data_IF_750468702618
#
_entry.id   IF_750468702618
#
_cell.length_a   1.000
_cell.length_b   1.000
_cell.length_c   1.000
_cell.angle_alpha   90.00
_cell.angle_beta   90.00
_cell.angle_gamma   90.00
#
_symmetry.space_group_name_H-M   'P 1'
#
loop_
_entity.id
_entity.type
_entity.pdbx_description
1 polymer ?
#
# COMPACT_ATOMS: atom_id res chain seq x y z
N UNK A 1 -38.12 -16.16 -2.45
CA UNK A 1 -37.02 -15.11 -1.63
C UNK A 1 -35.67 -15.79 -2.42
N UNK A 2 -35.54 -14.52 -2.80
CA UNK A 2 -34.00 -14.75 -3.50
C UNK A 2 -32.71 -14.91 -2.11
N UNK A 3 -32.10 -16.17 -2.15
CA UNK A 3 -31.22 -16.40 -1.15
C UNK A 3 -30.26 -14.81 -1.12
N UNK A 4 -30.08 -14.21 -0.51
CA UNK A 4 -29.29 -13.33 0.23
C UNK A 4 -27.79 -14.10 0.13
N UNK A 5 -27.12 -14.40 -0.88
CA UNK A 5 -25.94 -14.75 -0.93
C UNK A 5 -25.07 -13.83 -0.20
N UNK A 6 -24.78 -13.80 0.92
CA UNK A 6 -23.69 -12.50 1.40
C UNK A 6 -22.21 -13.20 1.20
N UNK A 7 -21.89 -12.27 0.40
CA UNK A 7 -20.36 -12.71 -0.39
C UNK A 7 -19.71 -12.82 0.62
N UNK A 8 -19.17 -13.91 1.23
CA UNK A 8 -18.10 -13.43 1.95
C UNK A 8 -16.66 -13.55 1.49
N UNK A 9 -15.83 -12.59 2.15
CA UNK A 9 -14.65 -12.80 1.74
C UNK A 9 -13.68 -14.09 2.05
N UNK A 10 -12.80 -14.48 1.05
CA UNK A 10 -12.01 -15.57 1.15
C UNK A 10 -10.73 -15.04 1.47
N UNK A 11 -9.72 -15.96 2.54
CA UNK A 11 -8.40 -15.42 2.19
C UNK A 11 -7.54 -16.72 1.95
N UNK A 12 -6.75 -16.43 0.69
CA UNK A 12 -5.73 -17.51 0.14
C UNK A 12 -4.53 -17.54 0.65
N UNK A 13 -3.47 -18.50 1.04
CA UNK A 13 -2.32 -18.31 1.12
C UNK A 13 -1.28 -19.33 -0.50
N UNK A 14 -0.26 -18.49 -0.56
CA UNK A 14 0.87 -18.74 -0.99
C UNK A 14 2.06 -18.86 -0.01
N UNK A 15 2.76 -19.77 -0.64
CA UNK A 15 4.02 -20.62 -0.06
C UNK A 15 4.82 -20.86 -0.97
N UNK A 16 6.57 -20.34 -0.10
CA UNK A 16 7.85 -20.81 -0.56
C UNK A 16 8.43 -20.50 0.18
N UNK A 17 9.18 -21.82 0.51
CA UNK A 17 9.94 -22.32 1.51
C UNK A 17 9.27 -21.82 2.50
N UNK A 18 10.42 -21.01 3.28
CA UNK A 18 9.91 -19.83 4.42
C UNK A 18 8.86 -18.61 4.38
N UNK A 19 9.16 -18.39 3.56
CA UNK A 19 7.89 -17.15 3.23
C UNK A 19 6.68 -17.62 3.02
N UNK A 20 5.32 -17.13 3.85
CA UNK A 20 4.30 -17.80 3.34
C UNK A 20 3.27 -16.09 3.70
N UNK A 21 2.59 -15.62 2.61
CA UNK A 21 1.59 -14.21 2.32
C UNK A 21 0.55 -14.72 2.61
N UNK A 22 -0.43 -14.37 3.15
CA UNK A 22 -1.88 -14.28 3.41
C UNK A 22 -2.55 -13.32 2.38
N UNK A 23 -3.70 -13.22 1.44
CA UNK A 23 -4.00 -12.16 0.73
C UNK A 23 -5.92 -12.79 0.77
N UNK A 24 -6.68 -11.59 0.81
CA UNK A 24 -7.82 -11.73 1.09
C UNK A 24 -8.58 -11.66 -0.75
N UNK A 25 -9.22 -11.93 -0.70
CA UNK A 25 -10.03 -11.25 -2.04
C UNK A 25 -10.88 -9.66 -2.41
N UNK A 26 -10.90 -9.50 -0.56
CA UNK A 26 -11.79 -8.21 -0.48
C UNK A 26 -10.28 -6.91 -0.30
N UNK A 27 -10.48 -6.36 -0.94
CA UNK A 27 -9.55 -5.40 -2.15
C UNK A 27 -8.12 -5.78 -1.88
N UNK A 28 -8.25 -6.87 -2.62
CA UNK A 28 -7.15 -7.97 -2.94
C UNK A 28 -5.80 -7.77 -1.51
N UNK A 29 -6.70 -7.96 -0.63
CA UNK A 29 -5.71 -7.23 0.57
C UNK A 29 -3.98 -8.07 1.55
N UNK A 30 -3.46 -7.78 1.60
CA UNK A 30 -2.62 -8.46 2.26
C UNK A 30 -2.63 -8.66 3.77
N UNK A 31 -3.37 -9.65 4.52
CA UNK A 31 -3.53 -9.86 5.59
C UNK A 31 -2.13 -10.55 6.40
N UNK A 32 -1.43 -11.02 6.15
CA UNK A 32 -0.30 -11.24 6.73
C UNK A 32 0.84 -11.92 5.91
N UNK A 33 2.44 -11.86 6.69
CA UNK A 33 2.91 -12.14 6.05
C UNK A 33 4.62 -12.03 6.69
N UNK A 34 4.34 -13.72 6.86
CA UNK A 34 5.54 -14.69 7.49
C UNK A 34 6.85 -14.79 6.86
N UNK A 35 8.26 -13.98 7.58
CA UNK A 35 9.31 -14.00 6.61
C UNK A 35 10.12 -14.51 7.95
N UNK A 36 11.52 -15.43 7.63
CA UNK A 36 12.38 -15.39 8.88
C UNK A 36 13.16 -14.51 9.28
N UNK A 37 13.82 -14.02 10.31
CA UNK A 37 14.49 -13.53 11.00
C UNK A 37 16.47 -14.05 10.29
N UNK A 38 17.46 -13.64 10.77
CA UNK A 38 18.74 -13.85 10.75
C UNK A 38 18.92 -15.53 11.34
N UNK A 39 17.80 -15.81 12.65
CA UNK A 39 18.31 -16.64 13.40
C UNK A 39 17.19 -18.23 13.00
N UNK A 40 16.63 -18.17 11.39
CA UNK A 40 14.88 -18.24 11.26
C UNK A 40 13.59 -18.61 11.82
N UNK A 41 13.61 -18.00 13.09
CA UNK A 41 12.49 -17.65 13.41
C UNK A 41 11.87 -16.61 12.25
N UNK A 42 10.50 -17.01 12.29
CA UNK A 42 8.96 -16.63 11.73
C UNK A 42 8.33 -15.20 12.13
N UNK A 43 8.06 -14.37 11.76
CA UNK A 43 6.93 -13.22 12.60
C UNK A 43 6.30 -12.83 11.43
N UNK A 44 5.58 -12.44 11.65
CA UNK A 44 4.62 -11.29 10.56
C UNK A 44 4.92 -10.14 10.57
N UNK A 45 5.53 -9.42 9.80
CA UNK A 45 5.60 -8.31 9.39
C UNK A 45 4.63 -7.35 8.88
N UNK A 46 3.75 -7.71 8.71
CA UNK A 46 2.67 -6.56 8.80
C UNK A 46 1.47 -6.06 9.10
N UNK A 47 1.10 -5.00 9.30
CA UNK A 47 -0.02 -5.09 10.28
C UNK A 47 -1.17 -5.09 9.55
N UNK A 48 -2.56 -5.64 10.72
CA UNK A 48 -3.51 -6.47 10.10
C UNK A 48 -4.72 -7.04 11.08
N UNK A 49 -5.69 -7.33 10.70
CA UNK A 49 -6.42 -8.34 11.70
C UNK A 49 -6.77 -9.36 11.60
N UNK A 50 -6.85 -10.49 12.48
CA UNK A 50 -7.08 -12.09 12.38
C UNK A 50 -8.44 -12.54 11.65
N UNK A 51 -9.17 -11.67 11.12
CA UNK A 51 -10.37 -12.00 10.69
C UNK A 51 -10.19 -11.17 9.32
N UNK A 52 -11.72 -11.01 8.79
CA UNK A 52 -11.88 -10.43 7.59
C UNK A 52 -12.97 -8.97 8.05
N UNK A 53 -13.70 -9.86 9.08
CA UNK A 53 -14.89 -8.78 9.81
C UNK A 53 -14.37 -7.59 9.82
N UNK A 54 -13.10 -6.72 10.53
CA UNK A 54 -12.80 -5.66 10.52
C UNK A 54 -12.66 -4.50 9.55
N UNK A 55 -11.82 -5.68 8.54
CA UNK A 55 -11.62 -4.55 6.95
C UNK A 55 -13.16 -4.63 6.48
N UNK A 56 -14.06 -5.50 6.49
CA UNK A 56 -15.70 -5.20 5.87
C UNK A 56 -16.04 -3.87 6.64
N UNK A 57 -15.88 -4.22 8.39
CA UNK A 57 -16.67 -2.81 8.80
C UNK A 57 -15.62 -1.84 8.56
N UNK A 58 -14.65 -1.30 7.94
CA UNK A 58 -14.04 -0.68 8.10
C UNK A 58 -13.60 0.28 8.88
N UNK A 59 -12.69 -0.96 9.93
CA UNK A 59 -12.18 -0.57 10.86
C UNK A 59 -10.32 0.16 10.37
N UNK A 60 -10.43 -1.05 9.02
CA UNK A 60 -8.56 -1.01 8.77
C UNK A 60 -8.82 0.81 7.51
N UNK A 61 -7.57 1.05 8.30
CA UNK A 61 -7.23 2.67 7.50
C UNK A 61 -6.30 2.08 6.66
N UNK A 62 -6.66 1.32 5.63
CA UNK A 62 -6.22 0.58 4.45
C UNK A 62 -5.12 -0.20 4.80
N UNK A 63 -5.66 -1.19 5.47
CA UNK A 63 -4.20 -2.06 5.88
C UNK A 63 -3.80 -3.34 4.96
N UNK A 64 -2.68 -3.16 4.04
CA UNK A 64 -2.73 -4.04 3.05
C UNK A 64 -4.03 -4.19 2.35
N UNK A 65 -4.43 -3.25 1.45
CA UNK A 65 -5.43 -3.15 0.46
C UNK A 65 -4.75 -2.86 -0.71
N UNK A 66 -5.10 -2.90 -2.02
CA UNK A 66 -4.62 -2.19 -3.20
C UNK A 66 -6.12 -0.66 -3.07
N UNK A 67 -5.04 0.32 -2.86
CA UNK A 67 -6.26 1.38 -3.05
C UNK A 67 -6.04 1.78 -4.54
N UNK A 68 -7.03 2.10 -5.38
CA UNK A 68 -8.15 2.46 -6.33
C UNK A 68 -9.07 3.21 -6.54
N UNK A 69 -9.60 3.77 -7.28
CA UNK A 69 -9.18 3.71 -8.95
C UNK A 69 -7.71 5.12 -9.31
N UNK A 70 -7.77 5.92 -8.04
CA UNK A 70 -6.55 6.73 -8.25
C UNK A 70 -6.30 6.92 -6.60
N UNK A 71 -5.14 6.37 -6.43
CA UNK A 71 -4.47 6.65 -5.42
C UNK A 71 -4.20 7.62 -4.47
N UNK A 72 -3.82 7.97 -3.22
CA UNK A 72 -3.54 8.95 -2.78
C UNK A 72 -4.64 10.07 -2.69
N UNK A 73 -4.60 11.61 -2.79
CA UNK A 73 -5.36 12.48 -2.86
C UNK A 73 -5.97 13.68 -4.14
N UNK A 74 -6.86 13.31 -4.60
CA UNK A 74 -7.60 14.57 -5.41
C UNK A 74 -8.26 15.75 -4.97
N UNK A 75 -7.09 17.07 -4.87
CA UNK A 75 -7.69 18.12 -4.34
C UNK A 75 -9.32 18.57 -4.84
N UNK A 76 -9.62 19.06 -3.66
CA UNK A 76 -11.20 19.34 -4.09
C UNK A 76 -12.11 18.62 -4.18
N UNK A 77 -11.89 17.01 -4.73
CA UNK A 77 -12.33 16.45 -4.88
C UNK A 77 -13.12 16.01 -6.67
N UNK A 78 -12.70 17.51 -7.03
CA UNK A 78 -12.36 17.44 -8.42
C UNK A 78 -11.35 17.66 -9.76
N UNK A 79 -11.94 17.10 -10.61
CA UNK A 79 -10.37 17.31 -11.72
C UNK A 79 -11.17 17.32 -13.13
N UNK A 80 -10.36 17.77 -14.02
CA UNK A 80 -11.07 18.03 -15.54
C UNK A 80 -10.30 17.22 -16.72
N UNK A 81 -11.15 16.40 -17.17
CA UNK A 81 -10.66 15.58 -18.42
C UNK A 81 -11.25 15.88 -20.01
N UNK A 82 -10.51 15.43 -20.58
CA UNK A 82 -11.21 16.04 -22.09
C UNK A 82 -12.05 17.58 -22.21
N UNK A 83 -12.28 18.60 -21.27
CA UNK A 83 -13.10 19.47 -21.39
C UNK A 83 -13.80 19.32 -20.67
N UNK A 84 -14.42 18.33 -20.18
CA UNK A 84 -15.24 18.02 -18.55
C UNK A 84 -15.09 17.83 -17.39
N UNK A 85 -15.79 18.46 -16.36
CA UNK A 85 -15.49 18.77 -15.08
C UNK A 85 -16.23 17.28 -14.63
N UNK A 86 -15.19 16.49 -13.50
CA UNK A 86 -15.81 15.24 -12.81
C UNK A 86 -15.74 15.44 -10.94
N UNK A 87 -16.64 15.41 -10.14
CA UNK A 87 -16.62 15.27 -8.97
C UNK A 87 -16.88 14.19 -8.44
N UNK A 88 -16.13 14.10 -7.54
CA UNK A 88 -15.92 12.63 -6.72
C UNK A 88 -15.72 12.50 -5.07
N UNK A 89 -16.33 11.91 -4.27
CA UNK A 89 -17.04 11.82 -2.98
C UNK A 89 -15.33 12.37 -2.20
N UNK A 90 -15.94 13.62 -1.04
CA UNK A 90 -15.00 14.02 -0.60
C UNK A 90 -15.35 13.39 1.02
N UNK A 91 -14.19 12.01 1.18
CA UNK A 91 -14.27 11.10 2.20
C UNK A 91 -13.02 11.27 2.92
N UNK A 92 -12.37 12.71 2.83
CA UNK A 92 -11.42 13.24 3.48
C UNK A 92 -11.53 14.73 3.41
N UNK A 93 -12.37 15.70 4.12
CA UNK A 93 -12.69 16.77 3.72
C UNK A 93 -11.29 17.95 3.84
N UNK A 94 -11.07 18.53 2.61
CA UNK A 94 -11.74 18.68 1.60
C UNK A 94 -11.64 18.09 0.06
N UNK A 95 -10.83 17.35 0.49
CA UNK A 95 -10.81 16.46 -1.02
C UNK A 95 -11.14 14.83 -0.68
N UNK A 96 -10.88 14.24 -2.16
CA UNK A 96 -11.18 12.76 -2.15
C UNK A 96 -9.78 12.21 -2.04
N UNK A 97 -10.17 10.45 -1.46
CA UNK A 97 -8.94 10.38 -0.91
C UNK A 97 -8.80 8.51 -1.79
N UNK A 98 -8.03 7.89 -1.90
CA UNK A 98 -7.59 6.67 -1.78
C UNK A 98 -8.97 5.88 -2.75
N UNK A 99 -9.47 6.73 -3.93
CA UNK A 99 -10.53 6.20 -4.52
C UNK A 99 -12.09 6.13 -4.42
N UNK A 100 -12.13 7.35 -2.89
CA UNK A 100 -13.31 7.18 -2.12
C UNK A 100 -13.85 6.45 -1.68
N UNK A 101 -15.43 6.63 -1.06
CA UNK A 101 -15.97 6.60 0.20
C UNK A 101 -15.87 4.50 0.13
N UNK A 102 -16.41 4.19 -1.06
CA UNK A 102 -16.18 2.60 -1.65
C UNK A 102 -15.19 2.31 -2.33
N UNK A 103 -13.59 2.82 -2.19
CA UNK A 103 -12.58 2.62 -3.05
C UNK A 103 -12.42 1.04 -3.50
N UNK A 104 -11.35 0.50 -4.36
CA UNK A 104 -10.86 -1.00 -4.51
C UNK A 104 -10.37 -1.80 -3.45
N UNK A 105 -10.24 -1.23 -2.07
CA UNK A 105 -10.04 -1.23 -1.15
C UNK A 105 -11.50 -1.94 -0.26
N UNK A 106 -12.42 -1.73 -0.90
CA UNK A 106 -13.80 -2.16 -0.31
C UNK A 106 -14.97 -2.63 -0.58
N UNK A 107 -14.37 -3.68 -1.82
CA UNK A 107 -14.61 -4.23 -2.90
C UNK A 107 -14.24 -5.76 -2.79
N UNK A 108 -15.33 -6.59 -3.19
CA UNK A 108 -14.62 -7.79 -3.50
C UNK A 108 -14.25 -8.17 -4.57
N UNK A 109 -13.36 -8.42 -4.92
CA UNK A 109 -12.44 -8.98 -6.27
C UNK A 109 -12.84 -10.43 -6.50
N UNK A 110 -13.14 -10.75 -8.05
CA UNK A 110 -13.21 -12.22 -8.49
C UNK A 110 -11.80 -12.75 -8.36
N UNK A 111 -11.58 -13.93 -8.09
CA UNK A 111 -10.64 -14.96 -8.16
C UNK A 111 -10.37 -15.51 -10.28
N UNK A 112 -9.34 -14.70 -10.38
CA UNK A 112 -9.81 -14.97 -11.84
C UNK A 112 -8.55 -16.31 -11.70
N UNK A 113 -7.60 -16.52 -11.34
CA UNK A 113 -6.70 -17.77 -11.09
C UNK A 113 -6.02 -17.62 -9.79
N UNK A 114 -5.94 -18.87 -9.31
CA UNK A 114 -5.23 -19.61 -8.68
C UNK A 114 -3.93 -20.63 -8.39
N UNK A 115 -3.04 -20.31 -8.25
CA UNK A 115 -2.24 -21.98 -8.07
C UNK A 115 -1.11 -22.00 -7.20
N UNK A 116 -1.62 -22.39 -5.86
CA UNK A 116 -1.02 -22.21 -5.07
C UNK A 116 0.49 -23.37 -4.95
N UNK A 117 0.06 -24.50 -5.73
CA UNK A 117 1.65 -25.51 -5.87
C UNK A 117 2.67 -25.88 -7.19
N UNK A 118 2.71 -24.54 -7.83
CA UNK A 118 3.42 -24.28 -8.77
C UNK A 118 4.82 -23.94 -8.67
N UNK A 119 5.57 -23.70 -9.53
CA UNK A 119 7.23 -23.30 -9.25
C UNK A 119 7.31 -21.80 -8.63
N UNK A 120 6.40 -20.46 -8.80
CA UNK A 120 5.91 -19.55 -9.01
C UNK A 120 4.14 -19.54 -8.36
N UNK A 121 4.00 -19.92 -6.91
CA UNK A 121 2.88 -19.71 -6.35
C UNK A 121 2.43 -18.28 -6.47
N UNK A 122 1.37 -18.64 -7.11
CA UNK A 122 0.31 -17.37 -7.70
C UNK A 122 -1.14 -17.00 -7.11
N UNK A 123 -1.88 -16.15 -7.21
CA UNK A 123 -3.34 -15.59 -7.10
C UNK A 123 -3.36 -14.52 -7.73
N UNK A 124 -4.70 -14.36 -9.14
CA UNK A 124 -4.61 -13.08 -9.33
C UNK A 124 -6.48 -13.10 -9.37
N UNK A 125 -6.32 -11.66 -8.75
CA UNK A 125 -7.61 -11.26 -8.49
C UNK A 125 -8.47 -10.04 -9.89
N UNK A 126 -9.43 -10.27 -10.04
CA UNK A 126 -10.02 -9.21 -11.12
C UNK A 126 -11.37 -8.58 -10.29
N UNK A 127 -11.45 -6.68 -10.92
CA UNK A 127 -12.28 -6.44 -10.25
C UNK A 127 -13.00 -5.24 -11.55
N UNK A 128 -14.11 -5.14 -12.13
CA UNK A 128 -14.50 -4.57 -12.99
C UNK A 128 -14.89 -3.35 -12.37
N UNK A 129 -14.74 -2.15 -12.50
CA UNK A 129 -14.78 -1.06 -11.65
C UNK A 129 -15.47 -0.24 -13.00
N UNK A 130 -16.91 0.33 -12.56
CA UNK A 130 -17.99 0.71 -13.83
C UNK A 130 -18.02 2.01 -13.99
N UNK A 131 -18.25 2.54 -15.06
CA UNK A 131 -18.34 3.98 -15.55
C UNK A 131 -19.27 4.43 -14.34
N UNK A 132 -18.65 5.74 -13.96
CA UNK A 132 -19.28 6.61 -12.58
C UNK A 132 -19.57 6.28 -11.56
N UNK A 133 -18.50 4.77 -11.19
CA UNK A 133 -17.79 4.36 -9.82
C UNK A 133 -17.35 5.09 -9.23
N UNK A 134 -17.61 5.98 -7.71
CA UNK A 134 -16.91 6.82 -6.86
C UNK A 134 -16.83 8.29 -7.40
N UNK A 135 -17.66 8.48 -9.13
CA UNK A 135 -17.44 9.80 -9.84
C UNK A 135 -16.70 9.53 -11.01
N UNK A 136 -15.76 8.49 -10.99
CA UNK A 136 -14.71 8.42 -12.39
C UNK A 136 -15.39 7.90 -13.53
N UNK A 137 -15.14 8.83 -14.56
CA UNK A 137 -15.55 7.96 -16.32
C UNK A 137 -14.75 6.97 -16.39
N UNK A 138 -15.89 6.14 -17.01
CA UNK A 138 -15.66 4.84 -17.90
C UNK A 138 -15.55 3.42 -16.76
N UNK A 139 -15.70 2.49 -17.56
CA UNK A 139 -15.64 1.14 -17.14
C UNK A 139 -13.41 1.09 -17.33
N UNK A 140 -13.73 -0.15 -16.02
CA UNK A 140 -12.01 0.10 -15.50
C UNK A 140 -12.39 -1.57 -15.49
N UNK A 141 -11.47 -2.33 -16.63
CA UNK A 141 -10.81 -3.82 -16.10
C UNK A 141 -9.94 -3.95 -15.16
N UNK A 142 -9.69 -3.91 -13.74
CA UNK A 142 -8.54 -3.99 -12.92
C UNK A 142 -8.14 -5.89 -12.99
N UNK A 143 -6.93 -5.93 -12.85
CA UNK A 143 -6.35 -7.15 -12.33
C UNK A 143 -4.97 -6.62 -11.43
N UNK A 144 -4.79 -7.90 -10.54
CA UNK A 144 -3.90 -7.46 -9.14
C UNK A 144 -3.37 -8.95 -8.68
N UNK A 145 -1.93 -9.74 -9.54
CA UNK A 145 -1.42 -10.96 -9.36
C UNK A 145 -0.68 -10.77 -8.43
N UNK A 146 -0.53 -11.50 -7.30
CA UNK A 146 0.35 -11.76 -6.32
C UNK A 146 1.26 -13.19 -6.49
N UNK A 147 2.51 -13.18 -7.13
CA UNK A 147 3.26 -14.32 -7.13
C UNK A 147 4.53 -14.37 -6.12
N UNK A 148 5.25 -15.70 -5.90
CA UNK A 148 6.66 -15.62 -5.49
C UNK A 148 7.32 -16.38 -6.35
N UNK A 149 7.77 -15.23 -7.33
CA UNK A 149 8.75 -16.08 -8.28
C UNK A 149 10.22 -16.42 -7.25
N UNK A 150 10.72 -16.22 -6.12
CA UNK A 150 11.64 -16.59 -5.60
C UNK A 150 11.58 -16.77 -3.35
N UNK A 151 11.83 -17.92 -3.04
CA UNK A 151 11.78 -17.67 -1.84
C UNK A 151 12.76 -16.56 -0.95
N UNK A 152 12.41 -15.40 -1.87
CA UNK A 152 12.73 -13.95 -0.91
C UNK A 152 12.41 -12.96 -1.56
N UNK A 153 11.29 -13.21 -2.52
CA UNK A 153 10.30 -12.14 -3.12
C UNK A 153 8.81 -12.31 -3.20
N UNK A 154 8.01 -11.50 -3.26
CA UNK A 154 6.81 -11.66 -3.47
C UNK A 154 6.69 -10.31 -4.56
N UNK A 155 6.17 -10.68 -5.49
CA UNK A 155 5.53 -9.82 -6.70
C UNK A 155 4.49 -9.74 -7.01
N UNK A 156 4.14 -8.28 -7.10
CA UNK A 156 2.84 -7.77 -7.28
C UNK A 156 2.93 -7.03 -8.50
N UNK A 157 2.05 -8.00 -9.42
CA UNK A 157 1.46 -7.07 -10.50
C UNK A 157 -0.06 -6.54 -10.63
N UNK A 158 -0.12 -5.56 -11.15
CA UNK A 158 -1.17 -4.72 -11.40
C UNK A 158 -1.49 -4.12 -12.59
N UNK A 159 -2.50 -4.52 -13.30
CA UNK A 159 -2.99 -3.67 -14.54
C UNK A 159 -4.52 -3.14 -14.50
N UNK A 160 -4.45 -2.21 -15.38
CA UNK A 160 -5.97 -1.68 -15.42
C UNK A 160 -6.06 -0.83 -16.56
N UNK A 161 -7.65 -1.34 -17.64
CA UNK A 161 -7.58 -1.33 -18.49
C UNK A 161 -8.88 -0.29 -18.85
N UNK A 162 -8.73 1.05 -19.11
CA UNK A 162 -10.03 1.23 -19.57
C UNK A 162 -10.73 0.86 -20.43
N UNK A 163 -11.94 0.68 -20.82
CA UNK A 163 -12.45 -0.12 -22.04
C UNK A 163 -13.25 0.76 -22.56
N UNK A 164 -13.97 1.94 -22.18
CA UNK A 164 -14.81 3.01 -23.35
C UNK A 164 -14.75 3.88 -23.29
N UNK A 165 -13.74 4.71 -21.90
CA UNK A 165 -13.74 6.24 -22.07
C UNK A 165 -12.14 6.28 -20.99
N UNK A 166 -11.77 7.39 -21.62
CA UNK A 166 -10.22 7.91 -21.08
C UNK A 166 -10.86 8.13 -19.21
N UNK A 167 -9.82 7.38 -18.32
CA UNK A 167 -10.09 7.76 -17.16
C UNK A 167 -8.67 8.04 -16.51
N UNK A 168 -8.46 9.28 -15.58
CA UNK A 168 -7.19 8.76 -14.50
C UNK A 168 -7.63 7.11 -13.75
N UNK A 169 -6.01 6.73 -13.92
CA UNK A 169 -5.68 5.55 -12.94
C UNK A 169 -4.20 6.09 -12.16
N UNK A 170 -4.49 5.07 -10.99
CA UNK A 170 -3.42 5.30 -10.06
C UNK A 170 -3.80 4.40 -9.07
N UNK A 171 -2.76 3.49 -8.95
CA UNK A 171 -2.55 2.04 -8.15
C UNK A 171 -2.13 1.70 -7.46
N UNK A 172 -1.61 1.89 -5.98
CA UNK A 172 -0.99 1.15 -4.67
C UNK A 172 -1.23 0.47 -4.06
N UNK A 173 -0.22 -0.27 -3.33
CA UNK A 173 -0.54 -1.41 -2.24
C UNK A 173 -0.49 -0.83 -1.19
N UNK A 174 -1.32 -0.63 -0.33
CA UNK A 174 -1.14 0.04 1.27
C UNK A 174 -0.52 -0.91 2.29
N UNK A 175 0.31 -1.59 2.44
CA UNK A 175 0.80 -2.46 3.43
C UNK A 175 1.36 -1.65 4.44
N UNK A 176 1.24 -2.03 5.38
CA UNK A 176 2.08 -1.35 6.68
C UNK A 176 2.52 -2.15 7.40
N UNK A 177 3.81 -1.85 7.20
CA UNK A 177 5.26 -3.04 7.35
C UNK A 177 5.97 -2.53 8.95
N UNK A 178 6.30 -3.85 9.55
CA UNK A 178 6.90 -3.47 10.38
C UNK A 178 7.64 -4.91 10.49
N UNK A 179 9.28 -5.00 10.27
CA UNK A 179 10.27 -5.89 9.80
C UNK A 179 10.53 -6.38 11.70
N UNK A 180 10.64 -6.39 12.83
CA UNK A 180 10.21 -6.25 13.52
C UNK A 180 9.80 -7.26 14.14
N UNK A 181 8.25 -7.22 13.77
CA UNK A 181 7.07 -7.89 14.04
C UNK A 181 6.13 -7.27 14.09
N UNK A 182 4.83 -7.15 14.03
CA UNK A 182 3.39 -6.71 13.84
C UNK A 182 3.07 -6.06 15.09
N UNK A 183 3.54 -6.87 16.11
CA UNK A 183 3.44 -6.66 17.60
C UNK A 183 4.83 -5.69 18.31
N UNK A 184 5.54 -5.58 17.84
CA UNK A 184 6.68 -4.85 18.30
C UNK A 184 6.74 -4.28 18.70
N UNK A 185 6.24 -3.28 18.50
CA UNK A 185 5.82 -1.52 19.01
C UNK A 185 5.64 -0.60 17.73
N UNK A 186 6.51 0.41 17.86
CA UNK A 186 6.96 1.53 16.65
C UNK A 186 8.23 1.18 15.63
N UNK A 187 7.96 1.91 14.45
CA UNK A 187 9.31 1.87 13.41
C UNK A 187 10.20 2.69 13.23
N UNK A 188 10.37 3.46 14.75
CA UNK A 188 11.58 4.79 14.56
C UNK A 188 12.76 4.08 14.85
N UNK A 189 13.06 2.71 15.32
CA UNK A 189 14.58 2.24 15.12
C UNK A 189 15.04 1.74 13.51
N UNK A 190 13.79 1.79 13.12
CA UNK A 190 13.92 1.21 11.69
C UNK A 190 14.81 1.78 10.85
N UNK A 191 15.97 1.73 9.82
CA UNK A 191 16.95 2.42 9.36
C UNK A 191 15.86 2.24 7.65
N UNK A 192 16.18 3.32 6.59
CA UNK A 192 15.38 3.29 5.56
C UNK A 192 16.31 4.56 4.41
N UNK A 193 16.65 3.83 3.65
CA UNK A 193 16.85 4.24 2.46
C UNK A 193 15.88 4.54 1.62
N UNK A 194 15.66 5.61 0.60
CA UNK A 194 14.93 5.55 -0.12
C UNK A 194 15.99 6.62 -1.32
N UNK A 195 15.99 5.65 -2.65
CA UNK A 195 16.81 6.63 -3.64
C UNK A 195 15.82 7.95 -4.56
N UNK A 196 15.74 9.24 -4.01
CA UNK A 196 14.78 9.72 -4.93
C UNK A 196 15.40 11.09 -3.90
N UNK A 197 15.97 12.23 -4.90
CA UNK A 197 16.57 12.93 -4.50
C UNK A 197 15.53 14.66 -4.39
N UNK A 198 14.30 14.09 -4.62
CA UNK A 198 13.05 15.19 -4.32
C UNK A 198 11.88 14.51 -3.91
N UNK A 199 11.28 15.31 -3.27
CA UNK A 199 10.04 15.28 -2.74
C UNK A 199 8.93 16.07 -3.67
N UNK A 200 7.56 15.53 -3.47
CA UNK A 200 6.25 16.69 -3.59
C UNK A 200 5.87 17.15 -2.26
N UNK A 201 6.49 18.37 -1.76
CA UNK A 201 5.56 19.08 0.07
C UNK A 201 4.06 18.78 -0.46
N UNK A 202 3.71 19.31 0.65
CA UNK A 202 1.68 19.16 0.96
C UNK A 202 1.66 20.50 1.56
N UNK A 203 0.48 20.64 1.55
CA UNK A 203 0.08 22.10 2.35
C UNK A 203 -1.03 21.12 3.85
N UNK A 204 -1.02 22.20 4.09
CA UNK A 204 -2.10 21.62 5.51
C UNK A 204 -3.09 20.96 5.56
N UNK A 205 -3.55 20.00 4.00
CA UNK A 205 -4.67 19.38 4.02
C UNK A 205 -3.62 18.33 3.64
N UNK A 206 -2.61 17.77 3.45
CA UNK A 206 -1.53 16.96 3.22
C UNK A 206 -1.67 16.73 1.31
N UNK A 207 -2.17 17.88 0.56
CA UNK A 207 -2.54 17.62 -0.85
C UNK A 207 -0.92 18.21 -1.34
N UNK A 208 -0.59 17.51 -2.19
CA UNK A 208 0.42 18.29 -2.87
C UNK A 208 0.59 19.84 -3.91
N UNK A 209 1.29 20.58 -2.94
CA UNK A 209 1.18 22.12 -3.45
C UNK A 209 1.71 21.92 -5.04
N UNK A 210 2.28 21.30 -5.94
CA UNK A 210 2.44 21.14 -7.22
C UNK A 210 4.20 21.41 -6.80
N UNK A 211 4.79 22.21 -5.67
CA UNK A 211 6.12 22.22 -5.69
C UNK A 211 6.88 20.37 -6.42
N UNK A 212 7.83 20.56 -6.47
CA UNK A 212 9.06 19.52 -6.75
C UNK A 212 10.37 19.69 -6.01
N UNK A 213 10.42 19.54 -4.51
CA UNK A 213 11.03 20.24 -2.88
C UNK A 213 12.66 19.11 -3.07
N UNK A 214 14.00 19.68 -3.45
CA UNK A 214 15.09 18.64 -3.53
C UNK A 214 14.91 18.08 -1.74
N UNK A 215 15.33 16.84 -1.44
CA UNK A 215 15.69 16.49 -0.22
C UNK A 215 16.81 17.22 0.62
N UNK A 216 18.04 17.40 0.04
CA UNK A 216 19.38 17.83 0.40
C UNK A 216 19.30 18.97 1.69
N UNK A 217 19.34 18.22 3.01
CA UNK A 217 19.65 19.30 3.93
C UNK A 217 18.97 19.42 4.52
N UNK A 218 17.32 18.51 4.21
CA UNK A 218 15.93 18.52 4.92
C UNK A 218 15.96 17.35 5.84
N UNK A 219 14.73 16.97 6.65
CA UNK A 219 14.36 15.90 7.69
C UNK A 219 13.92 14.86 6.45
N UNK A 220 13.95 14.63 5.20
CA UNK A 220 13.51 13.94 4.18
C UNK A 220 14.62 13.57 3.06
N UNK A 221 15.98 13.68 3.58
CA UNK A 221 17.27 13.17 3.00
C UNK A 221 17.34 11.49 3.16
N UNK A 222 16.24 11.28 2.82
CA UNK A 222 16.95 9.20 2.94
C UNK A 222 17.84 9.38 1.47
N UNK A 223 18.53 9.46 0.86
CA UNK A 223 19.52 9.17 -0.15
C UNK A 223 20.53 8.43 0.27
N UNK A 224 20.85 8.62 1.75
CA UNK A 224 22.06 7.05 2.32
C UNK A 224 20.93 6.79 3.11
N UNK A 225 21.14 5.58 3.94
CA UNK A 225 20.29 5.02 5.12
C UNK A 225 20.55 5.29 5.95
N UNK A 226 19.08 6.04 7.00
CA UNK A 226 19.32 6.42 7.99
C UNK A 226 18.19 5.95 9.20
N UNK A 227 18.55 6.44 10.36
CA UNK A 227 17.17 5.87 10.92
C UNK A 227 15.83 6.76 10.80
N UNK A 228 14.49 5.83 10.89
CA UNK A 228 13.38 6.65 10.37
C UNK A 228 13.20 7.91 11.58
N UNK A 229 13.20 7.16 12.78
CA UNK A 229 13.41 7.98 14.25
C UNK A 229 14.29 9.61 14.47
N UNK A 230 14.95 9.15 13.86
CA UNK A 230 16.25 10.50 13.91
C UNK A 230 15.87 11.85 13.37
N UNK A 231 15.29 12.24 13.01
CA UNK A 231 14.85 13.78 12.35
C UNK A 231 12.91 13.71 12.20
N UNK A 232 12.29 12.47 12.24
CA UNK A 232 10.89 12.75 12.31
C UNK A 232 10.14 14.21 12.75
N UNK A 233 10.86 14.39 14.49
CA UNK A 233 10.34 15.51 15.14
C UNK A 233 10.53 17.10 14.02
N UNK A 234 11.49 17.22 13.44
CA UNK A 234 11.38 17.89 12.34
C UNK A 234 9.93 17.97 11.47
N UNK A 235 9.62 17.04 11.20
CA UNK A 235 8.20 16.81 10.11
C UNK A 235 7.16 16.66 11.14
N UNK A 236 6.19 18.06 11.17
CA UNK A 236 5.08 17.99 11.51
C UNK A 236 3.66 16.90 11.04
N UNK A 237 3.86 16.07 12.07
CA UNK A 237 2.96 15.03 12.41
C UNK A 237 3.69 13.71 11.62
N UNK A 238 4.78 13.55 11.27
CA UNK A 238 5.69 12.65 10.62
C UNK A 238 5.37 12.51 9.33
N UNK A 239 6.26 11.43 8.72
CA UNK A 239 6.19 11.37 7.41
C UNK A 239 5.55 11.05 6.71
N UNK A 240 4.46 11.56 5.67
CA UNK A 240 3.76 11.48 4.91
C UNK A 240 3.65 12.38 3.64
N UNK A 241 4.55 11.49 2.98
CA UNK A 241 5.26 12.23 1.48
C UNK A 241 5.51 11.53 0.13
N UNK A 242 4.95 12.09 -1.08
CA UNK A 242 5.50 11.08 -1.87
C UNK A 242 7.05 11.49 -2.44
N UNK A 243 7.61 10.76 -2.48
CA UNK A 243 9.25 10.64 -3.01
C UNK A 243 9.07 10.64 -4.51
N UNK A 244 9.89 11.42 -4.67
CA UNK A 244 10.26 11.44 -6.69
C UNK A 244 11.23 10.32 -7.10
N UNK A 245 10.95 9.29 -7.65
CA UNK A 245 12.01 8.21 -7.27
C UNK A 245 13.12 8.34 -8.35
N UNK A 246 14.70 8.89 -8.26
CA UNK A 246 15.45 8.97 -9.11
C UNK A 246 15.71 7.79 -10.53
N UNK A 247 16.53 8.20 -11.09
CA UNK A 247 16.94 7.15 -12.53
C UNK A 247 18.10 6.04 -11.77
N UNK A 248 17.84 5.10 -10.89
CA UNK A 248 18.62 4.69 -10.24
C UNK A 248 19.11 3.01 -10.60
N UNK A 249 19.27 1.91 -9.33
CA UNK A 249 19.51 0.88 -9.60
C UNK A 249 18.07 0.04 -10.19
N UNK A 250 18.26 -0.19 -11.29
CA UNK A 250 17.14 -1.24 -12.27
C UNK A 250 17.60 -2.75 -12.26
N UNK A 251 16.54 -3.46 -12.25
CA UNK A 251 16.19 -4.83 -12.50
C UNK A 251 15.57 -5.46 -13.02
N UNK A 252 15.27 -5.62 -14.17
CA UNK A 252 14.27 -6.33 -15.14
C UNK A 252 12.85 -5.53 -15.32
N UNK A 253 13.52 -4.19 -15.65
CA UNK A 253 12.30 -2.87 -16.05
C UNK A 253 11.93 -2.59 -14.12
N UNK A 254 12.34 -2.55 -13.04
CA UNK A 254 11.79 -1.98 -12.15
C UNK A 254 13.39 -1.08 -11.43
N UNK A 255 12.42 -0.24 -10.90
CA UNK A 255 13.77 0.85 -10.48
C UNK A 255 13.56 0.48 -8.70
N UNK A 256 14.91 0.51 -8.06
CA UNK A 256 14.70 0.31 -6.38
C UNK A 256 14.16 1.53 -5.93
N UNK A 257 13.55 1.65 -4.78
CA UNK A 257 12.33 2.11 -4.61
C UNK A 257 12.90 2.87 -3.16
N UNK A 258 13.05 1.57 -2.47
CA UNK A 258 13.28 1.90 -1.11
C UNK A 258 14.10 0.84 -0.75
N UNK A 259 15.16 1.03 0.43
CA UNK A 259 15.71 -0.56 1.36
C UNK A 259 15.42 -0.22 2.63
N UNK A 260 14.39 -1.00 3.55
CA UNK A 260 13.78 -0.95 4.86
C UNK A 260 15.00 -2.06 5.45
N UNK A 261 14.75 -1.54 6.60
CA UNK A 261 16.01 -2.49 7.38
C UNK A 261 15.59 -2.64 9.09
N UNK A 262 15.04 -3.55 10.09
CA UNK A 262 15.23 -3.44 11.03
C UNK A 262 16.15 -3.82 11.52
N UNK A 263 17.21 -3.44 12.48
CA UNK A 263 18.29 -3.92 13.31
C UNK A 263 18.13 -4.96 13.97
N UNK A 264 16.57 -5.25 14.99
CA UNK A 264 16.66 -5.94 15.70
C UNK A 264 16.71 -7.59 15.05
N UNK A 265 15.55 -7.38 14.12
CA UNK A 265 15.82 -8.53 13.82
C UNK A 265 16.79 -9.18 12.33
N UNK A 266 17.27 -8.18 12.24
CA UNK A 266 18.23 -7.88 10.85
C UNK A 266 17.35 -8.38 9.46
N UNK A 267 15.95 -8.34 9.42
CA UNK A 267 14.81 -8.16 8.02
C UNK A 267 15.32 -7.12 7.40
N UNK A 268 15.55 -7.84 5.95
CA UNK A 268 15.59 -6.51 4.93
C UNK A 268 14.48 -6.16 4.19
N UNK A 269 13.94 -5.18 3.85
CA UNK A 269 13.14 -5.22 2.73
C UNK A 269 13.36 -4.19 1.71
N UNK A 270 13.45 -4.77 0.36
CA UNK A 270 14.21 -4.10 -0.79
C UNK A 270 12.43 -3.68 -1.90
N UNK A 271 12.28 -2.62 -2.12
CA UNK A 271 11.11 -2.36 -2.59
C UNK A 271 11.53 -2.11 -4.27
N UNK A 272 10.91 -3.11 -5.55
CA UNK A 272 11.11 -1.90 -6.56
C UNK A 272 10.01 -2.28 -7.44
N UNK A 273 10.07 -1.01 -8.15
CA UNK A 273 8.58 -0.60 -8.92
C UNK A 273 8.59 -0.12 -10.23
N UNK A 274 8.14 0.20 -10.98
CA UNK A 274 7.94 0.99 -12.15
C UNK A 274 6.98 2.49 -12.09
N UNK A 275 6.46 2.33 -10.90
CA UNK A 275 6.15 3.65 -10.42
C UNK A 275 7.15 5.13 -10.61
N UNK A 276 6.72 6.29 -10.60
CA UNK A 276 7.97 7.29 -11.22
C UNK A 276 7.52 7.87 -9.05
N UNK A 277 7.07 7.71 -8.60
CA UNK A 277 7.10 7.69 -7.03
C UNK A 277 6.74 6.93 -6.01
N UNK A 278 6.85 7.21 -4.90
CA UNK A 278 6.53 6.20 -3.82
C UNK A 278 6.24 6.96 -2.90
N UNK A 279 4.67 6.49 -2.09
CA UNK A 279 4.47 7.25 -0.82
C UNK A 279 5.32 6.69 0.31
N UNK A 280 6.08 7.67 1.39
CA UNK A 280 6.53 7.20 2.32
C UNK A 280 5.75 7.81 3.70
N UNK A 281 4.56 7.13 4.28
CA UNK A 281 4.25 7.06 5.09
C UNK A 281 4.27 6.56 6.59
N UNK A 282 4.66 7.24 7.85
CA UNK A 282 4.78 6.50 9.05
C UNK A 282 3.64 6.09 9.74
N UNK A 283 2.70 5.67 9.42
CA UNK A 283 1.53 5.32 10.39
C UNK A 283 1.28 5.98 11.42
N UNK A 284 1.14 7.67 11.03
CA UNK A 284 0.60 8.92 12.01
C UNK A 284 -0.68 8.52 12.46
N UNK A 285 -1.35 8.24 12.10
CA UNK A 285 -2.85 8.60 12.34
C UNK A 285 -3.56 6.83 13.22
N UNK A 286 -2.17 6.16 13.23
CA UNK A 286 -2.82 4.67 13.61
C UNK A 286 -3.07 4.94 15.39
N UNK A 287 -3.85 4.26 15.52
CA UNK A 287 -4.07 5.26 17.26
C UNK A 287 -4.94 4.16 17.96
N UNK A 288 -4.45 2.92 18.40
CA UNK A 288 -5.23 2.25 19.41
C UNK A 288 -6.32 1.18 18.91
N UNK A 289 -5.55 0.47 17.60
CA UNK A 289 -6.18 -0.44 16.67
C UNK A 289 -5.94 -1.50 17.15
N UNK A 290 -7.28 -2.48 17.95
CA UNK A 290 -6.75 -3.92 17.87
C UNK A 290 -6.48 -4.45 16.49
N UNK A 291 -4.98 -5.44 16.83
CA UNK A 291 -4.80 -5.88 15.48
C UNK A 291 -4.48 -7.80 15.96
N UNK A 292 -3.55 -8.08 14.82
CA UNK A 292 -3.44 -9.40 14.76
C UNK A 292 -2.70 -10.20 16.59
N UNK A 293 -3.90 -11.46 16.91
CA UNK A 293 -3.47 -11.80 18.31
C UNK A 293 -3.61 -10.78 19.35
N UNK A 294 -4.15 -9.72 18.99
CA UNK A 294 -4.62 -8.65 20.43
C UNK A 294 -3.94 -7.82 20.62
N UNK A 295 -2.66 -7.75 19.60
CA UNK A 295 -1.86 -6.61 19.46
C UNK A 295 -2.42 -4.80 19.29
N UNK A 296 -2.17 -4.27 19.96
CA UNK A 296 -2.88 -3.22 20.04
C UNK A 296 -2.13 -1.69 19.32
N UNK A 297 -2.02 -1.72 18.10
CA UNK A 297 -1.39 -1.20 16.96
C UNK A 297 -1.60 0.92 17.55
N UNK A 298 -0.38 1.43 18.12
CA UNK A 298 -0.42 2.72 18.29
C UNK A 298 0.16 3.89 16.93
N UNK A 299 0.63 4.98 17.31
CA UNK A 299 1.15 5.41 16.04
C UNK A 299 3.03 5.12 15.68
N UNK A 300 3.12 5.34 14.58
CA UNK A 300 4.07 4.73 14.34
C UNK A 300 4.37 3.05 14.54
N UNK A 301 3.37 2.10 14.24
CA UNK A 301 3.95 1.12 14.45
C UNK A 301 3.46 0.51 13.50
N UNK A 302 3.96 0.78 12.16
CA UNK A 302 4.07 0.65 10.83
C UNK A 302 4.16 1.51 9.90
N UNK A 303 4.66 1.21 9.00
CA UNK A 303 5.09 2.53 7.58
C UNK A 303 4.77 1.77 6.76
N UNK A 304 4.23 3.12 5.47
CA UNK A 304 3.68 2.51 4.26
C UNK A 304 4.84 2.88 2.83
N UNK A 305 5.04 2.14 1.96
CA UNK A 305 5.82 2.12 0.83
C UNK A 305 5.07 2.15 -0.35
N UNK A 306 3.83 2.90 -0.58
CA UNK A 306 2.73 2.83 -1.48
C UNK A 306 3.61 3.06 -2.93
#
# INVERSE_FOLDING_TARGET
>A
MAEHHEIEPEVFELTKDKITVKISNWGATITSLLVPDAHGNLDDVVLGFDSMEPYIKGMAPYFGCIVGRVANRIKDGKFTLNGMEYSLPINKPPNSLHGGRKGFDKVLWEIAEYNKNGENPSITFRYHSKDGEEGYPGDVSVTATYSLPSSTSLKLEMEAVPQNKATPISLAQHTYWNLAGHNSGNILEHSIQIPASQITPVDANTVPTGEIMPVKGTPFDFLKENKIGSRIHEVPGGYDHNYVLDCGEERSGLRHAARLKDPSSSRVLNIWTDAPGMQFYTGNYVNGIVGKGGAVYGKHAGLCLE
#
